data_IF_548823227194
#
_entry.id   IF_548823227194
#
_cell.length_a   1.000
_cell.length_b   1.000
_cell.length_c   1.000
_cell.angle_alpha   90.00
_cell.angle_beta   90.00
_cell.angle_gamma   90.00
#
_symmetry.space_group_name_H-M   'P 1'
#
loop_
_entity.id
_entity.type
_entity.pdbx_description
1 polymer ?
#
# COMPACT_ATOMS: atom_id res chain seq x y z
N UNK A 1 -10.11 22.95 4.77
CA UNK A 1 -10.33 21.43 4.46
C UNK A 1 -9.49 20.99 3.08
N UNK A 2 -8.65 20.51 2.46
CA UNK A 2 -8.13 20.14 1.78
C UNK A 2 -8.75 19.40 0.75
N UNK A 3 -8.80 19.87 -0.46
CA UNK A 3 -9.69 18.69 -1.36
C UNK A 3 -8.89 18.26 -2.58
N UNK A 4 -7.64 19.14 -2.86
CA UNK A 4 -7.00 18.82 -4.36
C UNK A 4 -5.18 18.69 -3.45
N UNK A 5 -4.55 18.52 -3.72
CA UNK A 5 -2.82 17.94 -3.89
C UNK A 5 -2.18 18.19 -5.18
N UNK A 6 -3.30 17.89 -6.42
CA UNK A 6 -2.17 17.81 -7.41
C UNK A 6 -1.48 18.80 -8.14
N UNK A 7 -1.86 19.96 -7.43
CA UNK A 7 -0.36 21.29 -7.67
C UNK A 7 0.69 21.11 -6.79
N UNK A 8 1.06 20.15 -6.22
CA UNK A 8 2.04 19.76 -5.01
C UNK A 8 3.14 18.92 -5.63
N UNK A 9 3.73 19.46 -7.20
CA UNK A 9 4.38 18.53 -7.72
C UNK A 9 5.42 18.44 -7.30
N UNK A 10 6.45 19.37 -6.30
CA UNK A 10 7.67 18.87 -6.01
C UNK A 10 7.70 17.47 -5.24
N UNK A 11 6.76 17.25 -4.50
CA UNK A 11 6.46 16.39 -3.28
C UNK A 11 7.31 15.40 -3.66
N UNK A 12 8.23 14.52 -3.05
CA UNK A 12 8.73 13.46 -2.81
C UNK A 12 8.42 12.55 -1.68
N UNK A 13 7.64 13.28 -0.51
CA UNK A 13 7.00 12.14 0.45
C UNK A 13 5.74 13.11 0.83
N UNK A 14 4.48 12.04 0.52
CA UNK A 14 2.86 12.14 1.16
C UNK A 14 2.67 11.66 2.24
N UNK A 15 1.73 11.89 3.44
CA UNK A 15 1.48 11.57 4.25
C UNK A 15 0.04 12.11 4.44
N UNK A 16 -1.19 11.14 4.38
CA UNK A 16 -2.34 11.20 4.25
C UNK A 16 -3.46 10.61 5.46
N UNK A 17 -4.01 11.14 6.44
CA UNK A 17 -4.87 10.45 7.00
C UNK A 17 -6.10 10.94 7.48
N UNK A 18 -7.38 9.98 7.30
CA UNK A 18 -8.78 10.68 7.44
C UNK A 18 -9.41 11.38 6.21
N UNK A 19 -8.52 12.30 5.54
CA UNK A 19 -8.63 13.13 4.14
C UNK A 19 -9.88 12.73 3.22
N UNK A 20 -11.05 12.57 3.62
CA UNK A 20 -11.81 12.07 3.05
C UNK A 20 -12.26 12.67 1.65
N UNK A 21 -11.51 13.57 1.10
CA UNK A 21 -12.08 14.88 -0.40
C UNK A 21 -10.76 14.41 -0.78
N UNK A 22 -9.39 13.90 -0.17
CA UNK A 22 -8.53 13.41 -1.38
C UNK A 22 -9.02 12.02 -2.06
N UNK A 23 -8.36 12.50 -3.79
CA UNK A 23 -9.09 11.08 -4.57
C UNK A 23 -7.69 10.74 -5.38
N UNK A 24 -7.75 10.05 -5.99
CA UNK A 24 -7.19 9.11 -7.40
C UNK A 24 -6.47 10.19 -8.07
N UNK A 25 -7.75 11.33 -8.51
CA UNK A 25 -7.23 12.22 -9.37
C UNK A 25 -6.68 13.48 -8.58
N UNK A 26 -6.37 13.67 -7.32
CA UNK A 26 -5.07 14.19 -6.83
C UNK A 26 -3.52 13.88 -6.77
N UNK A 27 -3.51 12.92 -7.02
CA UNK A 27 -2.61 11.83 -6.47
C UNK A 27 -2.07 11.14 -7.92
N UNK A 28 -2.23 11.79 -8.81
CA UNK A 28 -1.62 10.69 -9.92
C UNK A 28 -0.71 11.52 -10.93
N UNK A 29 -0.45 12.66 -10.58
CA UNK A 29 -0.10 14.07 -10.66
C UNK A 29 1.36 13.83 -10.12
N UNK A 30 1.50 13.26 -9.56
CA UNK A 30 2.41 13.54 -8.18
C UNK A 30 3.79 12.60 -8.47
N UNK A 31 3.78 12.73 -9.63
CA UNK A 31 5.09 11.72 -10.44
C UNK A 31 6.36 11.86 -9.58
N UNK A 32 6.83 12.67 -8.62
CA UNK A 32 8.59 12.75 -8.28
C UNK A 32 8.19 11.95 -6.56
N UNK A 33 6.92 11.26 -6.07
CA UNK A 33 6.44 11.28 -4.99
C UNK A 33 7.35 9.52 -5.19
N UNK A 34 8.45 9.42 -4.19
CA UNK A 34 9.25 8.08 -3.72
C UNK A 34 8.65 7.18 -2.33
N UNK A 35 8.15 7.45 -1.58
CA UNK A 35 6.86 7.74 -0.21
C UNK A 35 5.57 7.67 -0.14
N UNK A 36 4.83 7.40 -0.09
CA UNK A 36 3.61 7.40 0.60
C UNK A 36 3.25 6.69 2.04
N UNK A 37 2.36 7.37 2.61
CA UNK A 37 1.51 6.81 4.06
C UNK A 37 0.12 7.48 3.49
N UNK A 38 -0.94 6.61 3.36
CA UNK A 38 -1.79 6.68 3.24
C UNK A 38 -2.76 5.87 4.59
N UNK A 39 -3.76 6.47 5.08
CA UNK A 39 -4.61 6.23 6.41
C UNK A 39 -5.73 6.15 6.68
N UNK A 40 -6.86 5.36 6.75
CA UNK A 40 -8.18 5.88 6.66
C UNK A 40 -8.77 6.40 5.39
N UNK A 41 -8.14 5.97 4.31
CA UNK A 41 -8.78 7.10 3.17
C UNK A 41 -9.47 6.33 2.15
N UNK A 42 -10.53 6.48 1.67
CA UNK A 42 -11.54 5.53 1.53
C UNK A 42 -11.21 5.30 -0.43
N UNK A 43 -11.03 7.36 -0.64
CA UNK A 43 -11.02 7.59 -2.22
C UNK A 43 -9.80 7.70 -2.99
N UNK A 44 -9.12 6.76 -2.48
CA UNK A 44 -7.27 6.43 -2.74
C UNK A 44 -7.03 5.36 -3.25
N UNK A 45 -7.14 4.85 -4.29
CA UNK A 45 -7.22 3.19 -4.76
C UNK A 45 -5.66 3.30 -5.37
N UNK A 46 -5.37 2.04 -6.10
CA UNK A 46 -3.99 2.03 -6.95
C UNK A 46 -4.36 2.06 -8.22
N UNK A 47 -5.31 2.40 -8.56
CA UNK A 47 -5.82 3.19 -9.92
C UNK A 47 -4.36 4.87 -9.82
N UNK A 48 -4.36 5.35 -8.94
CA UNK A 48 -3.63 6.77 -8.68
C UNK A 48 -2.45 6.20 -8.71
N UNK A 49 -1.73 5.05 -7.84
CA UNK A 49 -0.42 5.25 -7.37
C UNK A 49 0.33 3.99 -8.22
N UNK A 50 -0.37 3.59 -9.19
CA UNK A 50 0.25 2.56 -10.25
C UNK A 50 1.02 3.81 -11.48
N UNK A 51 0.52 4.95 -11.34
CA UNK A 51 1.08 6.02 -11.82
C UNK A 51 2.73 6.83 -11.81
N UNK A 52 2.45 6.80 -10.24
CA UNK A 52 3.62 7.02 -9.81
C UNK A 52 5.20 6.02 -9.77
N UNK A 53 6.07 6.23 -11.07
CA UNK A 53 7.00 5.79 -11.59
C UNK A 53 7.57 5.93 -10.43
N UNK A 54 8.07 6.58 -9.38
CA UNK A 54 9.12 6.78 -8.18
C UNK A 54 9.01 6.16 -7.05
N UNK A 55 7.63 5.84 -6.75
CA UNK A 55 7.34 5.17 -5.89
C UNK A 55 7.54 3.59 -5.54
N UNK A 56 8.47 3.79 -4.29
CA UNK A 56 9.34 2.91 -4.27
C UNK A 56 9.00 2.26 -2.63
N UNK A 57 8.18 3.35 -1.36
CA UNK A 57 7.72 3.08 -0.24
C UNK A 57 6.21 3.01 -0.16
N UNK A 58 5.77 2.15 0.43
CA UNK A 58 4.20 2.34 0.65
C UNK A 58 4.18 1.86 1.98
N UNK A 59 2.95 2.77 2.92
CA UNK A 59 2.65 2.47 3.74
C UNK A 59 1.09 2.70 4.14
N UNK A 60 0.59 1.65 4.34
CA UNK A 60 -1.15 1.47 4.11
C UNK A 60 -1.97 0.83 5.54
N UNK A 61 -2.41 2.08 6.16
CA UNK A 61 -3.05 1.48 7.68
C UNK A 61 -4.79 1.81 7.28
N UNK A 62 -5.61 0.82 7.66
CA UNK A 62 -6.87 1.02 7.52
C UNK A 62 -7.46 1.17 6.33
N UNK A 63 -7.10 0.40 5.59
CA UNK A 63 -7.90 0.45 4.15
C UNK A 63 -8.73 -0.48 4.48
N UNK A 64 -9.99 0.24 3.88
CA UNK A 64 -10.93 -1.11 3.65
C UNK A 64 -11.16 -1.91 2.68
N UNK A 65 -11.66 -2.81 2.57
CA UNK A 65 -11.67 -4.34 1.60
C UNK A 65 -11.41 -3.34 0.13
N UNK A 66 -10.56 -4.78 -0.28
CA UNK A 66 -9.94 -4.66 -2.26
C UNK A 66 -8.91 -3.91 -2.52
N UNK A 67 -7.90 -3.28 -1.70
CA UNK A 67 -6.65 -2.73 -2.35
C UNK A 67 -6.06 -3.72 -3.15
N UNK A 68 -5.93 -3.26 -3.96
CA UNK A 68 -5.11 -4.19 -5.66
C UNK A 68 -3.49 -3.96 -5.23
N UNK A 69 -2.81 -4.30 -4.43
CA UNK A 69 -1.44 -3.85 -4.68
C UNK A 69 -0.51 -4.41 -6.32
N UNK A 70 -1.65 -5.53 -6.78
CA UNK A 70 -0.53 -6.11 -8.27
C UNK A 70 -0.11 -5.14 -9.72
N UNK A 71 -0.59 -3.72 -9.25
CA UNK A 71 0.08 -2.82 -10.12
C UNK A 71 1.18 -1.94 -9.69
N UNK A 72 1.26 -2.33 -8.12
CA UNK A 72 2.73 -1.32 -7.41
C UNK A 72 4.02 -1.80 -7.76
N UNK A 73 4.39 -2.80 -9.04
CA UNK A 73 5.56 -3.43 -8.99
C UNK A 73 7.34 -2.76 -8.78
N UNK A 74 6.78 -1.20 -8.77
CA UNK A 74 8.13 -0.96 -8.62
C UNK A 74 8.08 -0.60 -7.21
N UNK A 75 7.52 -1.12 -6.35
CA UNK A 75 7.70 -1.40 -4.70
C UNK A 75 8.82 -1.92 -4.41
N UNK A 76 9.61 -1.07 -3.59
CA UNK A 76 10.83 -1.90 -2.76
C UNK A 76 10.39 -2.06 -0.95
N UNK A 77 9.91 -1.14 -0.55
CA UNK A 77 9.38 -1.59 1.00
C UNK A 77 7.49 -1.29 0.73
N UNK A 78 7.01 -2.14 1.40
CA UNK A 78 5.81 -1.93 1.83
C UNK A 78 5.14 -2.46 2.97
N UNK A 79 4.89 -1.64 4.20
CA UNK A 79 3.63 -1.92 5.24
C UNK A 79 2.77 -1.90 5.30
N UNK A 80 1.84 -2.91 5.53
CA UNK A 80 0.14 -2.76 5.46
C UNK A 80 0.29 -3.03 7.35
N UNK A 81 -0.95 -2.51 7.78
CA UNK A 81 -1.31 -2.51 9.36
C UNK A 81 -2.80 -2.20 9.49
N UNK A 82 -3.50 -3.27 10.52
CA UNK A 82 -4.83 -3.30 10.21
C UNK A 82 -5.34 -3.28 9.15
N UNK A 83 -5.39 -4.31 7.75
CA UNK A 83 -6.70 -4.55 6.92
C UNK A 83 -6.86 -5.68 6.73
N UNK A 84 -8.40 -5.79 6.15
CA UNK A 84 -8.91 -7.40 5.61
C UNK A 84 -8.33 -7.36 4.08
N UNK A 85 -8.38 -8.91 3.61
CA UNK A 85 -8.18 -9.52 2.22
C UNK A 85 -7.49 -8.70 1.50
N UNK A 86 -6.86 -7.96 1.85
CA UNK A 86 -5.67 -7.04 0.87
C UNK A 86 -4.34 -7.72 0.58
N UNK A 87 -4.40 -8.60 0.93
CA UNK A 87 -2.83 -9.50 0.62
C UNK A 87 -3.03 -10.34 -0.11
N UNK A 88 -3.90 -10.76 -1.52
CA UNK A 88 -3.90 -11.69 -2.38
C UNK A 88 -2.81 -11.01 -3.13
N UNK A 89 -2.42 -9.68 -3.34
CA UNK A 89 -2.31 -9.17 -4.77
C UNK A 89 -0.69 -8.95 -3.92
N UNK A 90 -0.45 -8.94 -2.80
CA UNK A 90 1.28 -8.55 -2.54
C UNK A 90 2.08 -10.07 -3.09
N UNK A 91 1.26 -11.10 -3.45
CA UNK A 91 2.52 -11.98 -4.40
C UNK A 91 2.79 -11.72 -5.47
N UNK A 92 2.40 -10.35 -6.39
CA UNK A 92 2.68 -9.56 -6.93
C UNK A 92 4.20 -8.70 -7.00
N UNK A 93 4.29 -8.81 -6.03
CA UNK A 93 5.64 -7.50 -5.77
C UNK A 93 6.82 -8.04 -5.51
N UNK A 94 7.08 -9.11 -6.11
CA UNK A 94 8.10 -10.11 -6.50
C UNK A 94 9.76 -8.32 -6.30
N UNK A 95 9.19 -7.50 -6.51
CA UNK A 95 10.45 -6.82 -6.30
C UNK A 95 10.80 -6.04 -5.04
N UNK A 96 9.86 -6.60 -4.04
CA UNK A 96 10.00 -6.09 -2.58
C UNK A 96 11.19 -6.61 -1.44
N UNK A 97 11.98 -5.85 -1.36
CA UNK A 97 13.51 -5.92 -0.14
C UNK A 97 12.45 -5.90 1.03
N UNK A 98 11.90 -5.31 1.47
CA UNK A 98 11.00 -5.28 2.96
C UNK A 98 9.34 -5.58 2.77
N UNK A 99 9.04 -6.79 3.76
CA UNK A 99 7.51 -6.55 3.83
C UNK A 99 7.40 -6.75 5.38
N UNK A 100 6.09 -5.32 5.66
CA UNK A 100 6.08 -5.67 7.02
C UNK A 100 4.43 -5.81 7.02
N UNK A 101 3.69 -6.89 8.22
CA UNK A 101 2.43 -6.87 7.96
C UNK A 101 2.07 -7.15 9.22
N UNK A 102 1.25 -6.04 9.66
CA UNK A 102 0.84 -6.04 11.39
C UNK A 102 -1.07 -6.09 11.42
N UNK A 103 -1.32 -6.95 11.95
CA UNK A 103 -3.12 -7.06 12.06
C UNK A 103 -3.65 -7.53 10.65
N UNK A 104 -2.89 -8.54 9.61
CA UNK A 104 -3.90 -8.67 8.64
C UNK A 104 -4.28 -10.02 8.54
N UNK A 105 -5.85 -9.65 8.20
CA UNK A 105 -6.34 -11.73 8.01
C UNK A 105 -5.78 -12.10 7.35
N UNK A 106 -6.05 -13.30 6.90
CA UNK A 106 -5.85 -14.28 5.62
C UNK A 106 -4.64 -14.29 5.12
N UNK A 107 -3.80 -14.26 5.72
CA UNK A 107 -2.00 -14.32 4.88
C UNK A 107 -1.98 -15.89 5.15
N UNK A 108 -1.25 -16.54 3.71
CA UNK A 108 -0.73 -17.70 3.72
C UNK A 108 0.53 -17.78 3.27
N UNK A 109 1.17 -18.79 3.13
CA UNK A 109 2.32 -18.98 2.62
C UNK A 109 2.57 -18.57 0.71
N UNK A 110 1.47 -18.95 0.44
CA UNK A 110 1.44 -18.89 -1.04
C UNK A 110 1.42 -17.16 -1.11
N UNK A 111 0.89 -16.73 -0.12
CA UNK A 111 1.04 -15.12 -0.54
C UNK A 111 2.62 -14.44 -0.52
N UNK A 112 3.89 -15.20 0.35
CA UNK A 112 5.08 -14.59 0.69
C UNK A 112 5.91 -15.53 -0.55
N UNK A 113 5.75 -16.56 -0.62
CA UNK A 113 6.52 -17.74 -1.30
C UNK A 113 6.97 -16.76 -2.70
N UNK A 114 6.34 -15.87 -3.79
CA UNK A 114 6.63 -15.18 -5.05
C UNK A 114 7.65 -14.10 -4.25
N UNK A 115 7.97 -13.81 -3.48
CA UNK A 115 8.54 -12.45 -2.84
C UNK A 115 9.87 -12.96 -2.72
N UNK A 116 10.86 -13.49 -3.71
CA UNK A 116 12.07 -14.38 -3.65
C UNK A 116 13.27 -13.35 -3.36
N UNK A 117 13.07 -11.60 -3.76
CA UNK A 117 13.95 -10.92 -3.40
C UNK A 117 14.03 -10.11 -1.76
N UNK A 118 13.02 -10.63 -0.88
CA UNK A 118 12.62 -10.21 0.63
C UNK A 118 14.10 -10.64 1.35
N UNK A 119 14.26 -9.13 1.93
CA UNK A 119 15.39 -9.46 2.56
C UNK A 119 15.02 -8.76 4.00
N UNK A 120 13.86 -8.32 4.18
CA UNK A 120 12.87 -8.00 5.48
C UNK A 120 11.69 -8.56 5.35
N UNK A 121 11.42 -9.42 6.40
CA UNK A 121 9.90 -9.77 6.93
C UNK A 121 9.73 -9.79 8.44
N UNK A 122 8.12 -9.04 8.14
CA UNK A 122 7.92 -8.81 9.70
C UNK A 122 6.55 -8.90 9.63
N UNK A 123 6.35 -10.27 10.19
CA UNK A 123 4.61 -10.85 10.65
C UNK A 123 4.73 -10.83 11.85
N UNK A 124 3.40 -9.91 12.03
CA UNK A 124 2.10 -9.51 13.55
C UNK A 124 0.72 -9.46 13.74
N UNK A 125 0.65 -10.27 14.32
CA UNK A 125 -0.83 -10.74 14.67
C UNK A 125 -1.55 -11.09 13.46
N UNK A 126 -0.53 -12.06 12.74
CA UNK A 126 -1.86 -12.10 10.79
C UNK A 126 -2.10 -13.93 11.02
N UNK A 127 -3.19 -13.91 11.71
CA UNK A 127 -3.77 -15.49 11.68
C UNK A 127 -4.72 -15.58 10.64
N UNK A 128 -4.89 -16.91 10.31
CA UNK A 128 -5.99 -17.45 9.84
C UNK A 128 -6.83 -17.32 10.13
N UNK A 129 -8.01 -17.01 10.40
CA UNK A 129 -9.37 -17.12 11.20
C UNK A 129 -9.86 -18.67 10.84
N UNK A 130 -9.53 -19.44 11.54
CA UNK A 130 -10.45 -20.99 11.55
C UNK A 130 -11.19 -20.34 11.98
N UNK A 131 -12.26 -20.06 10.95
CA UNK A 131 -13.62 -19.91 11.24
C UNK A 131 -14.38 -21.34 11.77
N UNK A 132 -14.28 -21.55 13.12
CA UNK A 132 -15.29 -22.35 14.44
C UNK A 132 -16.78 -22.18 13.56
#
# INVERSE_FOLDING_TARGET
MIYDISMLTNLTRLEIAGCKYVTDASIRHLTKMTRILISNVRQITCNSLRHLPNLTRLTALHFEYNFDFSKLTNLRTLKIIYNTDTASSIRYLTNLTSLSLFSVLNITEDHIRPLTNLRKLNIKYCNKHQRR
#
